data_IF_970422191687
#
_entry.id   IF_970422191687
#
_cell.length_a   1.000
_cell.length_b   1.000
_cell.length_c   1.000
_cell.angle_alpha   90.00
_cell.angle_beta   90.00
_cell.angle_gamma   90.00
#
_symmetry.space_group_name_H-M   'P 1'
#
loop_
_entity.id
_entity.type
_entity.pdbx_description
1 polymer ?
#
# COMPACT_ATOMS: atom_id res chain seq x y z
N UNK A 1 12.32 -19.54 -1.41
CA UNK A 1 12.25 -18.32 -2.72
C UNK A 1 11.37 -17.21 -2.19
N UNK A 2 10.80 -17.43 -1.51
CA UNK A 2 9.43 -16.68 -0.75
C UNK A 2 9.71 -15.38 -0.07
N UNK A 3 10.74 -15.64 0.76
CA UNK A 3 11.90 -14.42 1.55
C UNK A 3 12.80 -14.08 1.16
N UNK A 4 13.20 -13.82 0.33
CA UNK A 4 14.28 -13.20 -0.74
C UNK A 4 14.07 -11.93 -1.05
N UNK A 5 15.17 -10.99 -0.08
CA UNK A 5 14.90 -9.72 -0.36
C UNK A 5 15.04 -8.94 -1.94
N UNK A 6 15.35 -9.89 -2.73
CA UNK A 6 16.01 -10.00 -3.97
C UNK A 6 14.35 -10.31 -4.84
N UNK A 7 13.55 -10.38 -4.70
CA UNK A 7 12.42 -11.52 -5.32
C UNK A 7 11.81 -10.13 -6.00
N UNK A 8 11.80 -10.35 -7.09
CA UNK A 8 11.64 -8.74 -8.26
C UNK A 8 11.92 -7.15 -7.51
N UNK A 9 10.77 -6.75 -7.21
CA UNK A 9 11.11 -5.57 -6.79
C UNK A 9 11.07 -5.54 -5.28
N UNK A 10 11.24 -6.32 -4.48
CA UNK A 10 11.50 -6.39 -3.43
C UNK A 10 12.44 -5.34 -2.83
N UNK A 11 13.44 -5.31 -3.29
CA UNK A 11 14.07 -4.49 -2.22
C UNK A 11 13.47 -3.09 -2.26
N UNK A 12 13.02 -2.39 -2.59
CA UNK A 12 11.87 -1.06 -2.61
C UNK A 12 11.11 -1.01 -0.80
N UNK A 13 11.30 -2.26 -0.66
CA UNK A 13 10.38 -2.20 0.81
C UNK A 13 11.44 -2.37 1.92
N UNK A 14 12.24 -3.80 1.28
CA UNK A 14 13.12 -4.58 2.72
C UNK A 14 14.65 -3.83 2.25
N UNK A 15 14.81 -3.59 1.19
CA UNK A 15 16.40 -2.92 0.94
C UNK A 15 17.04 -4.45 0.34
N UNK A 16 18.49 -4.01 -0.52
CA UNK A 16 18.74 -4.60 -1.27
C UNK A 16 19.81 -6.27 -0.48
N UNK A 17 20.03 -5.66 0.64
CA UNK A 17 20.45 -6.74 1.51
C UNK A 17 19.88 -7.18 2.63
N UNK A 18 17.93 -6.50 2.71
CA UNK A 18 17.20 -7.59 3.58
C UNK A 18 17.66 -6.09 4.90
N UNK A 19 18.12 -4.80 4.52
CA UNK A 19 18.46 -3.71 5.53
C UNK A 19 17.22 -3.45 6.26
N UNK A 20 15.88 -3.45 6.22
CA UNK A 20 14.90 -3.32 6.39
C UNK A 20 13.89 -4.31 7.24
N UNK A 21 14.05 -5.12 7.13
CA UNK A 21 13.79 -6.34 7.65
C UNK A 21 13.55 -7.39 7.04
N UNK A 22 12.71 -8.91 7.33
CA UNK A 22 12.18 -9.76 6.39
C UNK A 22 11.28 -9.35 5.55
N UNK A 23 10.94 -10.28 4.39
CA UNK A 23 10.11 -9.49 3.50
C UNK A 23 8.83 -10.36 3.88
N UNK A 24 7.52 -9.38 4.75
CA UNK A 24 5.97 -10.72 5.14
C UNK A 24 5.77 -11.59 3.81
N UNK A 25 5.12 -12.48 4.53
CA UNK A 25 4.58 -13.51 3.46
C UNK A 25 3.37 -12.49 2.68
N UNK A 26 2.48 -12.17 3.21
CA UNK A 26 1.16 -11.64 2.56
C UNK A 26 1.80 -9.99 2.37
N UNK A 27 3.01 -9.58 2.20
CA UNK A 27 3.48 -8.18 1.45
C UNK A 27 3.78 -8.79 -0.27
N UNK A 28 3.17 -9.96 -0.50
CA UNK A 28 3.85 -10.30 -2.10
C UNK A 28 2.18 -10.40 -2.87
N UNK A 29 1.15 -11.62 -1.80
CA UNK A 29 -0.04 -11.45 -1.91
C UNK A 29 -0.98 -11.49 -0.76
N UNK A 30 -1.16 -10.36 -0.05
CA UNK A 30 -1.93 -9.70 0.80
C UNK A 30 -3.48 -10.68 0.24
N UNK A 31 -4.05 -10.63 1.98
CA UNK A 31 -5.84 -11.42 2.00
C UNK A 31 -6.42 -9.97 1.60
N UNK A 32 -7.34 -10.53 1.42
CA UNK A 32 -8.62 -9.49 1.44
C UNK A 32 -9.09 -8.58 2.32
N UNK A 33 -8.79 -9.21 3.86
CA UNK A 33 -8.69 -8.24 5.09
C UNK A 33 -8.08 -7.43 5.38
N UNK A 34 -6.63 -7.99 4.96
CA UNK A 34 -5.27 -7.05 5.28
C UNK A 34 -5.20 -5.77 4.05
N UNK A 35 -5.88 -5.82 2.83
CA UNK A 35 -6.14 -4.89 2.26
C UNK A 35 -7.23 -4.16 2.67
N UNK A 36 -8.19 -3.95 3.12
CA UNK A 36 -9.41 -3.78 3.68
C UNK A 36 -9.03 -3.03 4.92
N UNK A 37 -8.06 -3.08 5.87
CA UNK A 37 -8.08 -2.69 7.43
C UNK A 37 -6.88 -1.76 6.88
N UNK A 38 -6.23 -2.29 6.06
CA UNK A 38 -4.93 -0.85 5.95
C UNK A 38 -5.43 0.13 4.71
N UNK A 39 -6.31 -0.27 4.05
CA UNK A 39 -7.15 0.55 3.24
C UNK A 39 -8.03 1.76 4.34
N UNK A 40 -8.42 1.64 5.03
CA UNK A 40 -9.53 2.03 6.34
C UNK A 40 -8.82 2.74 7.07
N UNK A 41 -7.44 2.20 7.72
CA UNK A 41 -6.38 3.09 8.61
C UNK A 41 -5.81 4.08 7.73
N UNK A 42 -5.76 3.84 6.74
CA UNK A 42 -4.85 4.59 5.88
C UNK A 42 -5.94 6.27 5.23
N UNK A 43 -7.09 5.79 4.90
CA UNK A 43 -8.33 6.56 4.51
C UNK A 43 -8.79 7.82 6.23
N UNK A 44 -9.12 6.68 7.16
CA UNK A 44 -9.61 7.64 8.50
C UNK A 44 -7.95 8.37 8.75
N UNK A 45 -6.72 8.05 8.69
CA UNK A 45 -5.58 8.75 9.09
C UNK A 45 -5.57 10.11 8.58
N UNK A 46 -5.90 9.94 6.94
CA UNK A 46 -5.78 11.16 6.00
C UNK A 46 -7.31 12.04 6.04
N UNK A 47 -7.64 11.55 6.46
CA UNK A 47 -9.64 11.94 5.53
C UNK A 47 -9.52 12.04 4.67
N UNK A 48 -9.19 10.63 3.62
CA UNK A 48 -9.56 10.64 2.38
C UNK A 48 -11.06 10.48 2.08
N UNK A 49 -11.28 11.67 1.05
CA UNK A 49 -12.95 11.30 0.62
C UNK A 49 -13.00 9.84 -0.29
N UNK A 50 -11.83 9.90 -1.05
CA UNK A 50 -12.31 8.69 -1.76
C UNK A 50 -10.50 7.63 -2.12
N UNK A 51 -10.57 6.75 -2.53
CA UNK A 51 -9.79 5.59 -2.80
C UNK A 51 -9.95 4.98 -4.26
N UNK A 52 -8.66 5.35 -5.03
CA UNK A 52 -8.04 4.88 -6.24
C UNK A 52 -7.51 3.54 -6.10
N UNK A 53 -8.51 2.77 -7.18
CA UNK A 53 -7.80 1.08 -7.35
C UNK A 53 -7.69 0.80 -8.61
N UNK A 54 -5.80 0.41 -8.80
CA UNK A 54 -5.34 -0.04 -9.80
C UNK A 54 -5.32 -1.66 -9.16
N UNK A 55 -5.56 -2.44 -10.27
CA UNK A 55 -5.54 -4.03 -9.91
C UNK A 55 -5.37 -4.62 -11.62
N UNK A 56 -4.96 -5.59 -11.28
CA UNK A 56 -4.74 -6.78 -12.80
C UNK A 56 -5.65 -8.03 -12.79
N UNK A 57 -6.78 -7.66 -11.86
CA UNK A 57 -7.42 -8.69 -11.62
C UNK A 57 -9.03 -8.35 -10.69
N UNK A 58 -8.98 -8.48 -9.75
CA UNK A 58 -9.96 -7.84 -9.09
C UNK A 58 -10.23 -6.45 -8.16
N UNK A 59 -10.66 -5.78 -8.11
CA UNK A 59 -10.64 -4.69 -8.05
C UNK A 59 -11.09 -4.62 -6.36
N UNK A 60 -12.07 -5.49 -5.73
CA UNK A 60 -12.55 -5.49 -4.36
C UNK A 60 -13.38 -4.48 -4.14
N UNK A 61 -14.14 -3.40 -5.41
CA UNK A 61 -14.84 -2.24 -4.82
C UNK A 61 -16.27 -2.58 -4.00
N UNK A 62 -16.50 -3.40 -3.67
CA UNK A 62 -17.65 -3.75 -3.22
C UNK A 62 -17.60 -3.88 -1.45
N UNK A 63 -16.66 -4.95 -0.94
CA UNK A 63 -15.81 -5.05 0.01
C UNK A 63 -15.20 -3.74 0.75
N UNK A 64 -14.53 -3.00 -0.38
CA UNK A 64 -13.96 -1.70 0.12
C UNK A 64 -14.85 -0.74 0.54
N UNK A 65 -15.92 -0.25 -0.31
CA UNK A 65 -17.06 0.66 -0.40
C UNK A 65 -17.98 0.45 0.94
N UNK A 66 -18.26 -1.06 1.17
CA UNK A 66 -18.72 -1.02 2.49
C UNK A 66 -17.86 -1.24 3.94
N UNK A 67 -16.93 -1.03 3.71
CA UNK A 67 -15.76 -0.81 4.99
C UNK A 67 -15.42 0.37 4.88
N UNK A 68 -15.76 1.54 3.99
CA UNK A 68 -15.33 2.56 3.52
C UNK A 68 -16.52 3.81 3.83
N UNK A 69 -18.16 3.21 3.89
CA UNK A 69 -18.98 3.70 4.46
C UNK A 69 -18.96 4.72 5.70
N UNK A 70 -18.49 3.95 6.47
CA UNK A 70 -18.78 4.67 7.97
C UNK A 70 -18.12 6.30 7.83
N UNK A 71 -16.64 5.81 6.99
CA UNK A 71 -16.20 7.29 7.14
C UNK A 71 -16.45 7.88 5.40
N UNK A 72 -17.42 8.14 5.02
CA UNK A 72 -17.78 8.49 4.21
C UNK A 72 -16.77 8.72 2.55
N UNK A 73 -16.13 7.77 2.75
CA UNK A 73 -15.43 7.64 1.56
C UNK A 73 -15.64 6.45 0.16
N UNK A 74 -14.81 6.69 -0.61
CA UNK A 74 -15.78 6.14 -1.80
C UNK A 74 -14.47 5.27 -2.37
N UNK A 75 -14.23 3.69 -3.01
CA UNK A 75 -13.14 3.24 -3.65
C UNK A 75 -13.48 3.19 -5.21
N UNK A 76 -13.21 3.77 -5.95
CA UNK A 76 -13.06 3.74 -7.54
C UNK A 76 -12.12 3.12 -8.03
N UNK A 77 -12.48 2.47 -9.57
CA UNK A 77 -11.90 2.20 -10.82
C UNK A 77 -11.98 3.06 -11.68
N UNK A 78 -10.98 2.91 -12.74
CA UNK A 78 -11.06 3.38 -13.92
C UNK A 78 -11.90 2.38 -15.28
N UNK A 79 -12.91 2.67 -15.59
CA UNK A 79 -13.49 1.64 -16.42
C UNK A 79 -13.40 2.31 -17.90
N UNK A 80 -12.64 1.78 -19.11
CA UNK A 80 -11.70 0.50 -19.03
C UNK A 80 -10.79 0.91 -18.39
N UNK A 81 -9.77 -0.59 -17.39
CA UNK A 81 -8.37 -0.10 -17.17
C UNK A 81 -7.64 0.56 -17.92
N UNK A 82 -6.69 0.99 -17.58
CA UNK A 82 -5.55 1.46 -18.23
C UNK A 82 -3.89 1.64 -17.75
N UNK A 83 -3.08 0.66 -17.72
CA UNK A 83 -1.98 0.83 -16.92
C UNK A 83 -1.16 1.87 -16.88
N UNK A 84 -1.17 2.86 -17.80
CA UNK A 84 -0.54 3.58 -17.78
C UNK A 84 -1.06 4.83 -17.26
N UNK A 85 -2.23 5.27 -17.66
CA UNK A 85 -3.27 6.00 -16.63
C UNK A 85 -3.32 5.94 -15.01
N UNK A 86 -3.29 4.46 -15.18
CA UNK A 86 -3.23 3.66 -13.03
C UNK A 86 -1.98 4.40 -12.73
N UNK A 87 -1.23 4.25 -13.35
CA UNK A 87 0.50 4.93 -13.17
C UNK A 87 0.43 6.04 -12.74
N UNK A 88 -0.05 6.75 -13.55
CA UNK A 88 -0.53 8.38 -12.89
C UNK A 88 -1.05 8.82 -11.89
N UNK A 89 -2.51 8.10 -11.88
CA UNK A 89 -3.19 8.33 -11.25
C UNK A 89 -2.45 7.85 -9.44
N UNK A 90 -2.00 6.61 -9.66
CA UNK A 90 -1.43 6.33 -8.24
C UNK A 90 -0.03 7.67 -8.09
N UNK A 91 0.89 7.67 -9.08
CA UNK A 91 1.91 8.45 -9.03
C UNK A 91 1.74 9.79 -7.81
N UNK A 92 0.49 10.14 -8.49
CA UNK A 92 -0.20 11.94 -7.72
C UNK A 92 -1.10 11.72 -6.56
N UNK A 93 -1.55 10.62 -6.49
CA UNK A 93 -2.18 10.33 -4.94
C UNK A 93 -1.70 10.81 -3.87
N UNK A 94 -2.26 11.52 -2.81
CA UNK A 94 -2.31 11.96 -1.47
C UNK A 94 -0.71 10.91 -0.88
N UNK A 95 -1.41 10.06 -0.81
CA UNK A 95 -0.71 8.75 0.18
C UNK A 95 -0.97 7.35 -0.98
N UNK A 96 0.07 6.47 -1.10
CA UNK A 96 0.41 5.55 -2.27
C UNK A 96 0.62 3.87 -1.24
N UNK A 97 -0.35 3.26 -2.00
CA UNK A 97 0.17 2.29 -0.79
C UNK A 97 -0.28 0.83 -1.98
N UNK A 98 1.31 0.37 -2.13
CA UNK A 98 1.98 -0.77 -2.84
C UNK A 98 2.20 -2.45 -2.73
N UNK A 99 1.77 -2.85 -3.75
CA UNK A 99 2.80 -4.39 -3.24
C UNK A 99 4.13 -4.04 -3.40
N UNK A 100 4.76 -4.74 -2.38
CA UNK A 100 6.03 -4.64 -2.41
C UNK A 100 7.02 -5.30 -3.26
N UNK A 101 6.53 -6.14 -4.29
CA UNK A 101 7.37 -7.62 -4.85
C UNK A 101 7.16 -6.60 -6.62
N UNK A 102 5.98 -5.97 -6.45
CA UNK A 102 5.64 -5.79 -8.12
C UNK A 102 6.40 -4.78 -8.55
N UNK A 103 6.99 -5.10 -10.02
CA UNK A 103 7.42 -4.01 -10.63
C UNK A 103 6.50 -3.02 -11.44
N UNK A 104 5.82 -3.03 -11.33
CA UNK A 104 4.32 -2.35 -11.79
C UNK A 104 4.14 -0.81 -10.08
N UNK A 105 4.04 -1.71 -9.19
CA UNK A 105 4.35 -0.64 -8.06
C UNK A 105 5.34 0.19 -7.50
N UNK A 106 6.86 -0.59 -8.22
CA UNK A 106 8.21 0.00 -8.07
C UNK A 106 8.55 0.95 -9.30
N UNK A 107 7.39 1.30 -10.31
CA UNK A 107 7.39 2.78 -11.15
C UNK A 107 6.67 3.54 -10.01
N UNK A 108 5.48 3.43 -9.33
CA UNK A 108 5.06 4.32 -8.92
C UNK A 108 5.64 4.90 -7.55
N UNK A 109 6.64 4.25 -6.73
CA UNK A 109 7.18 4.60 -5.88
C UNK A 109 8.43 5.32 -5.95
N UNK A 110 9.15 4.67 -7.03
CA UNK A 110 10.63 5.81 -7.29
C UNK A 110 9.90 7.13 -7.78
N UNK A 111 8.81 7.33 -9.08
CA UNK A 111 8.19 8.46 -9.39
C UNK A 111 7.93 9.45 -7.87
N UNK A 112 7.48 9.09 -6.85
CA UNK A 112 6.97 9.55 -5.48
C UNK A 112 8.17 9.42 -4.76
N UNK A 113 9.23 9.08 -5.12
CA UNK A 113 10.22 8.88 -3.67
C UNK A 113 11.30 10.22 -4.12
N UNK A 114 11.16 10.79 -6.23
CA UNK A 114 12.09 11.68 -6.76
C UNK A 114 11.25 13.05 -6.02
N UNK A 115 10.01 12.97 -6.00
CA UNK A 115 8.98 14.25 -5.83
C UNK A 115 8.40 14.25 -4.20
N UNK A 116 9.27 13.27 -2.95
CA UNK A 116 8.88 13.24 -1.82
C UNK A 116 7.63 12.79 -1.37
N UNK A 117 6.96 12.29 -1.97
CA UNK A 117 5.85 11.97 -1.85
C UNK A 117 5.30 10.23 -1.17
N UNK A 118 4.49 10.81 -0.06
CA UNK A 118 4.32 9.31 0.80
C UNK A 118 3.99 8.12 0.16
N UNK A 119 4.38 7.21 0.54
CA UNK A 119 4.24 5.73 0.26
C UNK A 119 4.19 4.73 1.28
N UNK A 120 3.67 3.56 1.12
CA UNK A 120 3.40 2.21 2.22
C UNK A 120 3.30 1.21 1.41
N UNK A 121 3.60 0.02 1.97
CA UNK A 121 3.26 -1.35 0.89
C UNK A 121 2.32 -2.44 2.33
N UNK A 122 1.97 -3.01 1.46
CA UNK A 122 0.94 -4.06 2.26
C UNK A 122 1.85 -4.60 3.49
N UNK A 123 0.96 -5.49 4.26
CA UNK A 123 1.81 -5.81 5.62
C UNK A 123 3.05 -5.70 6.11
N UNK A 124 3.52 -4.70 6.14
CA UNK A 124 4.52 -3.89 6.75
C UNK A 124 3.83 -3.08 8.05
N UNK A 125 2.97 -2.63 8.49
CA UNK A 125 2.41 -2.21 9.93
C UNK A 125 1.63 -3.21 10.62
N UNK A 126 1.92 -3.25 11.74
CA UNK A 126 1.13 -4.27 12.55
C UNK A 126 0.00 -4.07 12.49
N UNK A 127 -1.10 -5.04 12.36
CA UNK A 127 -2.54 -5.30 12.26
C UNK A 127 -2.72 -4.58 13.93
N UNK A 128 -4.33 -4.11 14.12
CA UNK A 128 -4.77 -4.18 15.12
C UNK A 128 -5.13 -5.47 15.81
N UNK A 129 -4.07 -5.09 17.08
CA UNK A 129 -4.62 -7.09 18.05
C UNK A 129 -2.68 -7.27 17.82
N UNK A 130 -1.68 -6.90 17.56
CA UNK A 130 -0.43 -7.84 17.31
C UNK A 130 0.61 -7.09 18.21
N UNK A 131 0.76 -6.35 19.19
CA UNK A 131 1.13 -5.46 19.98
C UNK A 131 2.22 -4.90 19.23
N UNK A 132 2.64 -4.72 18.48
CA UNK A 132 3.43 -4.22 17.61
C UNK A 132 3.41 -2.47 17.70
N UNK A 133 4.13 -1.53 18.10
CA UNK A 133 4.10 -0.34 17.60
C UNK A 133 3.47 0.67 16.34
N UNK A 134 2.99 1.35 16.95
CA UNK A 134 1.95 2.23 15.99
C UNK A 134 2.39 3.11 15.71
N UNK A 135 1.97 3.92 14.13
CA UNK A 135 2.82 4.49 13.73
C UNK A 135 3.35 5.86 14.49
N UNK A 136 2.33 6.23 15.28
CA UNK A 136 3.04 7.45 16.37
C UNK A 136 4.19 7.05 17.02
N UNK A 137 4.32 5.83 17.27
CA UNK A 137 5.49 5.29 18.10
C UNK A 137 6.90 5.47 17.68
N UNK A 138 7.06 4.89 16.22
CA UNK A 138 8.22 5.24 15.11
C UNK A 138 8.58 6.94 15.19
N UNK A 139 7.66 7.68 14.76
CA UNK A 139 8.12 8.84 14.46
C UNK A 139 8.76 9.24 16.02
N UNK A 140 8.08 8.94 17.21
CA UNK A 140 8.99 9.36 18.40
C UNK A 140 9.96 9.02 18.60
N UNK A 141 10.72 7.94 17.49
CA UNK A 141 12.38 7.14 18.25
C UNK A 141 13.07 7.74 17.03
N UNK A 142 12.34 8.54 16.44
CA UNK A 142 13.98 9.16 15.70
C UNK A 142 14.44 10.60 15.83
N UNK A 143 13.51 11.27 17.03
CA UNK A 143 14.04 12.52 17.88
C UNK A 143 15.16 12.05 18.77
#
# INVERSE_FOLDING_TARGET
LDASPLLFSAPQCVGYMGERGPLPALACLPTAEVVTQQVVRVVRALRARSVFVATDNDAMLDQLNRALEPLQAVAVQREPSDPHVDLAILGLANHFVGNCVSSFTAFVKRHRDVHGLPSSFWAFQPLAGDGGMSASERIHQEL
#
